data_IF_865444776617
#
_entry.id   IF_865444776617
#
_cell.length_a   1.000
_cell.length_b   1.000
_cell.length_c   1.000
_cell.angle_alpha   90.00
_cell.angle_beta   90.00
_cell.angle_gamma   90.00
#
_symmetry.space_group_name_H-M   'P 1'
#
loop_
_entity.id
_entity.type
_entity.pdbx_description
1 polymer ?
#
# COMPACT_ATOMS: atom_id res chain seq x y z
N UNK A 1 -37.46 24.88 18.04
CA UNK A 1 -37.92 23.82 16.89
C UNK A 1 -36.55 23.16 16.91
N UNK A 2 -36.28 21.62 17.15
CA UNK A 2 -35.31 20.92 17.40
C UNK A 2 -35.16 20.23 16.22
N UNK A 3 -34.52 20.53 15.16
CA UNK A 3 -33.83 19.78 13.88
C UNK A 3 -32.75 18.72 14.04
N UNK A 4 -33.77 17.66 14.69
CA UNK A 4 -32.70 16.57 14.90
C UNK A 4 -32.90 15.36 13.42
N UNK A 5 -32.70 16.33 12.09
CA UNK A 5 -32.35 15.45 10.90
C UNK A 5 -30.74 14.40 11.35
N UNK A 6 -30.99 13.68 12.21
CA UNK A 6 -29.39 13.12 12.09
C UNK A 6 -29.63 12.43 10.10
N UNK A 7 -28.67 13.19 9.49
CA UNK A 7 -28.33 12.25 7.96
C UNK A 7 -28.38 11.01 8.03
N UNK A 8 -29.33 10.32 7.74
CA UNK A 8 -29.15 8.90 7.45
C UNK A 8 -28.06 8.26 6.27
N UNK A 9 -27.37 7.95 7.25
CA UNK A 9 -26.52 7.20 6.05
C UNK A 9 -26.82 6.25 4.74
N UNK A 10 -26.57 6.50 3.46
CA UNK A 10 -26.80 5.59 2.56
C UNK A 10 -26.17 4.43 2.47
N UNK A 11 -26.49 3.08 2.22
CA UNK A 11 -26.13 1.61 2.59
C UNK A 11 -25.05 1.86 0.90
N UNK A 12 -23.65 1.50 0.72
CA UNK A 12 -23.24 0.99 -0.40
C UNK A 12 -22.66 -0.32 -0.31
N UNK A 13 -22.71 -1.34 -1.15
CA UNK A 13 -21.65 -2.00 -1.14
C UNK A 13 -20.57 -2.15 -0.78
N UNK A 14 -19.81 -1.23 -1.74
CA UNK A 14 -17.88 -1.16 -1.97
C UNK A 14 -17.84 0.21 -2.25
N UNK A 15 -16.83 0.64 -1.96
CA UNK A 15 -15.83 1.61 -2.34
C UNK A 15 -14.19 1.94 -2.68
N UNK A 16 -13.90 2.71 -3.51
CA UNK A 16 -12.60 2.65 -4.08
C UNK A 16 -12.35 4.38 -3.69
N UNK A 17 -11.43 4.41 -2.74
CA UNK A 17 -11.10 6.15 -2.13
C UNK A 17 -9.64 6.02 -2.52
N UNK A 18 -9.27 6.92 -3.19
CA UNK A 18 -7.66 7.48 -3.75
C UNK A 18 -7.35 9.13 -2.90
N UNK A 19 -6.08 8.71 -1.83
CA UNK A 19 -5.77 9.78 -1.05
C UNK A 19 -4.63 10.64 -1.52
N UNK A 20 -4.18 11.87 -2.53
CA UNK A 20 -3.30 11.82 -3.69
C UNK A 20 -2.52 12.98 -3.12
N UNK A 21 -1.41 13.69 -3.23
CA UNK A 21 -0.41 14.59 -2.29
C UNK A 21 0.77 14.74 -2.54
N UNK A 22 1.80 15.12 -2.35
CA UNK A 22 3.40 15.02 -2.24
C UNK A 22 3.78 14.16 -1.11
N UNK A 23 4.83 13.45 -1.46
CA UNK A 23 5.26 12.66 -0.71
C UNK A 23 5.69 13.38 0.91
N UNK A 24 5.83 14.46 1.13
CA UNK A 24 5.68 14.93 2.16
C UNK A 24 4.24 15.69 2.78
N UNK A 25 3.31 15.32 2.34
CA UNK A 25 1.65 15.56 2.54
C UNK A 25 1.19 14.54 3.63
N UNK A 26 1.47 13.53 3.91
CA UNK A 26 1.39 12.47 4.68
C UNK A 26 0.17 11.09 4.14
N UNK A 27 0.38 11.09 2.62
CA UNK A 27 -0.89 10.28 2.06
C UNK A 27 -1.24 8.99 2.30
N UNK A 28 0.18 8.36 2.61
CA UNK A 28 0.46 7.27 2.60
C UNK A 28 0.02 6.76 4.25
N UNK A 29 0.31 7.51 5.23
CA UNK A 29 -0.26 7.67 6.54
C UNK A 29 -1.84 7.75 7.06
N UNK A 30 -2.18 8.90 5.68
CA UNK A 30 -3.73 9.17 5.61
C UNK A 30 -4.48 7.66 5.09
N UNK A 31 -4.25 6.89 3.98
CA UNK A 31 -4.81 5.86 3.77
C UNK A 31 -4.36 4.76 5.06
N UNK A 32 -2.99 4.26 5.06
CA UNK A 32 -3.31 3.34 6.24
C UNK A 32 -4.00 3.24 7.40
N UNK A 33 -4.11 4.40 7.84
CA UNK A 33 -5.34 4.56 9.11
C UNK A 33 -6.61 4.48 8.83
N UNK A 34 -7.00 5.49 7.52
CA UNK A 34 -8.50 4.54 7.05
C UNK A 34 -8.44 3.71 6.90
N UNK A 35 -8.04 2.39 6.33
CA UNK A 35 -7.39 1.20 5.96
C UNK A 35 -7.74 0.26 7.56
N UNK A 36 -7.24 0.79 8.37
CA UNK A 36 -7.05 0.20 9.69
C UNK A 36 -8.91 0.42 10.37
N UNK A 37 -8.78 1.43 10.56
CA UNK A 37 -10.26 2.17 10.76
C UNK A 37 -11.73 1.40 9.82
N UNK A 38 -11.44 1.21 9.02
CA UNK A 38 -12.75 0.45 8.02
C UNK A 38 -12.26 -1.45 8.47
N UNK A 39 -10.99 -1.59 8.53
CA UNK A 39 -10.93 -3.12 9.11
C UNK A 39 -11.49 -3.36 10.46
N UNK A 40 -11.25 -2.67 11.24
CA UNK A 40 -12.04 -2.44 13.19
C UNK A 40 -13.35 -2.60 12.73
N UNK A 41 -14.13 -1.58 11.84
CA UNK A 41 -15.10 -1.98 11.67
C UNK A 41 -15.75 -2.67 11.00
N UNK A 42 -15.05 -3.68 10.83
CA UNK A 42 -15.07 -4.90 10.12
C UNK A 42 -15.87 -4.94 8.18
N UNK A 43 -15.10 -4.26 7.58
CA UNK A 43 -15.29 -4.66 6.29
C UNK A 43 -13.90 -4.90 5.78
N UNK A 44 -13.96 -5.68 4.67
CA UNK A 44 -12.68 -6.42 3.65
C UNK A 44 -12.32 -5.39 2.98
N UNK A 45 -11.19 -5.49 2.61
CA UNK A 45 -10.11 -3.96 1.61
C UNK A 45 -8.86 -5.06 1.25
N UNK A 46 -8.66 -4.13 0.44
CA UNK A 46 -7.50 -3.91 -0.25
C UNK A 46 -6.75 -2.98 -0.47
N UNK A 47 -5.76 -2.74 -0.33
CA UNK A 47 -4.55 -1.26 -0.86
C UNK A 47 -3.86 -1.15 -1.57
N UNK A 48 -3.57 -0.03 -2.09
CA UNK A 48 -2.02 0.13 -3.08
C UNK A 48 -1.67 1.67 -2.80
N UNK A 49 -0.42 1.55 -2.18
CA UNK A 49 0.00 2.52 -1.82
C UNK A 49 1.09 2.79 -3.52
N UNK A 50 1.04 3.92 -3.61
CA UNK A 50 1.31 4.75 -4.89
C UNK A 50 2.69 5.66 -4.29
N UNK A 51 3.79 5.47 -4.17
CA UNK A 51 5.05 5.89 -4.51
C UNK A 51 5.65 7.19 -5.10
N UNK A 52 6.18 8.39 -5.35
CA UNK A 52 6.66 9.06 -6.43
C UNK A 52 7.74 7.88 -7.06
N UNK A 53 8.11 8.13 -8.48
CA UNK A 53 8.61 7.40 -9.27
C UNK A 53 9.84 7.87 -9.18
N UNK A 54 9.94 9.04 -8.80
CA UNK A 54 11.77 9.60 -8.66
C UNK A 54 12.11 10.40 -7.21
N UNK A 55 12.92 9.50 -6.70
CA UNK A 55 13.47 9.68 -5.14
C UNK A 55 13.59 10.99 -4.99
N UNK A 56 13.68 11.98 -4.05
CA UNK A 56 13.48 13.71 -3.97
C UNK A 56 13.42 14.51 -5.04
N UNK A 57 11.69 13.81 -5.84
CA UNK A 57 11.22 15.04 -7.28
C UNK A 57 10.97 16.18 -6.05
N UNK A 58 10.86 17.64 -7.09
CA UNK A 58 10.48 19.23 -6.08
C UNK A 58 9.12 18.68 -6.26
N UNK A 59 8.81 19.00 -4.54
CA UNK A 59 7.48 19.01 -3.84
C UNK A 59 6.76 19.88 -5.08
N UNK A 60 5.23 19.58 -5.27
CA UNK A 60 4.28 20.53 -6.22
C UNK A 60 4.52 19.99 -7.75
N UNK A 61 5.49 19.02 -8.22
CA UNK A 61 5.50 18.19 -9.54
C UNK A 61 4.36 17.20 -9.56
N UNK A 62 4.40 17.13 -10.96
CA UNK A 62 3.99 15.46 -11.13
C UNK A 62 4.80 14.59 -10.58
N UNK A 63 6.35 14.38 -11.02
CA UNK A 63 6.88 13.25 -10.13
C UNK A 63 6.85 13.36 -8.90
N UNK A 64 6.58 14.11 -8.02
CA UNK A 64 7.06 14.08 -6.59
C UNK A 64 5.20 13.63 -6.13
N UNK A 65 4.23 13.31 -6.63
CA UNK A 65 3.12 12.86 -6.08
C UNK A 65 3.34 11.10 -5.38
N UNK A 66 2.55 11.09 -4.25
CA UNK A 66 2.55 10.19 -3.58
C UNK A 66 0.49 9.99 -3.41
N UNK A 67 0.35 9.00 -3.88
CA UNK A 67 -1.10 8.44 -3.99
C UNK A 67 -1.01 7.14 -2.69
N UNK A 68 -2.68 6.79 -2.06
CA UNK A 68 -2.83 5.98 -1.52
C UNK A 68 -4.27 5.40 -1.86
N UNK A 69 -4.60 4.35 -2.15
CA UNK A 69 -5.57 4.01 -2.61
C UNK A 69 -6.42 3.19 -1.52
N UNK A 70 -7.56 2.94 -1.27
CA UNK A 70 -8.22 1.89 -0.21
C UNK A 70 -9.68 1.60 -0.92
N UNK A 71 -9.70 0.41 -1.17
CA UNK A 71 -10.92 -0.67 -1.68
C UNK A 71 -11.35 -1.01 -0.39
N UNK A 72 -12.37 -0.10 0.26
CA UNK A 72 -13.10 -0.93 1.03
C UNK A 72 -14.79 -1.75 1.24
N UNK A 73 -15.34 -2.85 1.53
CA UNK A 73 -16.32 -3.59 0.61
C UNK A 73 -16.83 -4.64 1.86
N UNK A 74 -18.16 -4.54 1.83
CA UNK A 74 -19.39 -6.21 2.28
C UNK A 74 -18.62 -7.08 2.40
N UNK A 75 -18.14 -7.62 1.34
CA UNK A 75 -17.67 -9.02 0.22
C UNK A 75 -16.37 -9.08 0.33
N UNK A 76 -15.93 -10.43 0.01
CA UNK A 76 -14.48 -10.50 -0.45
C UNK A 76 -13.71 -9.52 -1.31
N UNK A 77 -12.72 -9.40 -0.96
CA UNK A 77 -11.84 -8.23 -1.67
C UNK A 77 -10.53 -8.64 -2.28
N UNK A 78 -10.20 -8.89 -3.49
CA UNK A 78 -8.96 -9.37 -3.74
C UNK A 78 -8.18 -8.47 -4.73
N UNK A 79 -8.78 -7.19 -4.95
CA UNK A 79 -8.12 -6.33 -5.91
C UNK A 79 -7.99 -5.19 -5.04
N UNK A 80 -7.04 -3.60 -5.00
CA UNK A 80 -7.66 -2.28 -4.59
C UNK A 80 -8.38 -1.15 -5.59
N UNK A 81 -9.33 -2.42 -6.62
CA UNK A 81 -9.98 -1.94 -7.51
C UNK A 81 -9.37 -1.26 -8.64
N UNK A 82 -9.76 -0.92 -9.90
CA UNK A 82 -8.71 -0.34 -10.82
C UNK A 82 -9.20 1.81 -10.98
N UNK A 83 -10.72 1.79 -10.82
CA UNK A 83 -10.70 2.92 -10.48
C UNK A 83 -11.40 3.39 -9.36
N UNK A 84 -10.79 5.01 -8.96
CA UNK A 84 -11.37 5.49 -7.90
C UNK A 84 -12.89 5.97 -7.37
N UNK A 85 -13.92 5.88 -7.15
CA UNK A 85 -14.52 6.30 -7.06
C UNK A 85 -14.61 7.95 -6.03
N UNK A 86 -13.74 8.16 -5.35
CA UNK A 86 -13.48 9.42 -4.98
C UNK A 86 -11.62 9.34 -4.66
N UNK A 87 -11.83 10.87 -5.18
CA UNK A 87 -10.43 11.28 -5.16
C UNK A 87 -10.58 12.35 -4.13
N UNK A 88 -9.10 12.33 -3.34
CA UNK A 88 -8.76 13.78 -2.62
C UNK A 88 -7.56 14.19 -3.10
N UNK A 89 -7.53 15.42 -3.58
CA UNK A 89 -6.26 15.68 -4.14
C UNK A 89 -5.79 16.80 -3.44
N UNK A 90 -4.90 16.50 -2.22
CA UNK A 90 -4.20 17.98 -1.95
C UNK A 90 -3.67 19.40 -1.74
N UNK A 91 -3.51 19.25 -3.52
CA UNK A 91 -2.73 20.07 -4.60
C UNK A 91 -3.08 19.85 -6.04
N UNK A 92 -2.07 20.88 -6.66
CA UNK A 92 -2.60 20.86 -8.11
C UNK A 92 -1.68 19.60 -8.69
N UNK A 93 -1.05 19.23 -8.19
CA UNK A 93 -0.03 18.28 -9.23
C UNK A 93 -0.65 17.16 -8.81
N UNK A 94 -1.03 17.18 -7.65
CA UNK A 94 -2.39 15.38 -7.27
C UNK A 94 -3.59 15.32 -8.03
N UNK A 95 -3.65 16.52 -8.17
CA UNK A 95 -5.01 16.38 -8.96
C UNK A 95 -4.68 16.11 -10.82
N UNK A 96 -3.66 16.86 -11.39
CA UNK A 96 -3.01 16.21 -12.25
C UNK A 96 -2.56 14.57 -12.90
N UNK A 97 -2.04 14.32 -11.93
CA UNK A 97 -1.43 13.17 -11.79
C UNK A 97 -2.51 12.01 -11.60
N UNK A 98 -3.99 12.12 -11.07
CA UNK A 98 -4.78 11.08 -10.88
C UNK A 98 -5.87 11.29 -11.23
N UNK A 99 -6.74 12.62 -12.00
CA UNK A 99 -8.22 12.92 -12.16
C UNK A 99 -8.24 12.15 -13.45
N UNK A 100 -7.56 11.44 -14.04
CA UNK A 100 -8.03 10.52 -15.67
C UNK A 100 -8.14 8.96 -14.85
N UNK A 101 -8.06 8.48 -13.83
CA UNK A 101 -8.53 7.54 -12.94
C UNK A 101 -9.48 7.22 -12.34
N UNK A 102 -10.28 9.02 -12.33
CA UNK A 102 -11.25 9.00 -11.52
C UNK A 102 -12.54 8.19 -12.10
N UNK A 103 -13.70 8.01 -11.77
CA UNK A 103 -14.47 7.41 -12.76
C UNK A 103 -15.43 8.29 -13.15
N UNK A 104 -16.16 8.95 -14.23
CA UNK A 104 -16.65 9.94 -14.00
C UNK A 104 -18.58 9.90 -13.47
N UNK A 105 -18.81 11.28 -12.79
CA UNK A 105 -19.38 11.42 -11.99
C UNK A 105 -18.98 11.21 -10.46
N UNK A 106 -17.64 10.81 -10.48
CA UNK A 106 -17.05 10.92 -9.02
C UNK A 106 -17.07 11.64 -8.42
N UNK A 107 -16.64 11.61 -6.78
CA UNK A 107 -16.16 12.32 -6.06
C UNK A 107 -14.87 13.46 -5.90
N UNK A 108 -14.48 14.48 -6.42
CA UNK A 108 -13.37 15.31 -6.12
C UNK A 108 -13.21 16.02 -5.21
N UNK A 109 -12.76 15.98 -3.87
CA UNK A 109 -12.59 16.25 -2.96
C UNK A 109 -11.02 17.22 -3.18
N UNK A 110 -10.68 18.76 -2.99
CA UNK A 110 -9.81 19.30 -3.27
C UNK A 110 -9.31 20.19 -2.32
N UNK A 111 -8.45 20.78 -1.94
CA UNK A 111 -7.80 21.34 -0.52
C UNK A 111 -7.78 22.78 -1.62
N UNK A 112 -8.50 23.83 -1.64
CA UNK A 112 -8.64 24.78 -2.30
C UNK A 112 -7.29 25.80 -1.87
N UNK A 113 -7.14 25.82 -0.67
CA UNK A 113 -5.87 26.83 -0.29
C UNK A 113 -4.73 26.20 -1.06
N UNK A 114 -4.03 25.29 -1.74
CA UNK A 114 -3.02 24.69 -2.66
C UNK A 114 -3.31 24.81 -4.40
N UNK A 115 -4.14 25.57 -4.52
CA UNK A 115 -4.48 26.15 -6.26
C UNK A 115 -4.32 27.63 -5.85
N UNK A 116 -2.97 28.13 -5.98
CA UNK A 116 -2.50 29.18 -6.08
C UNK A 116 -1.74 28.99 -7.19
N UNK A 117 -1.49 30.30 -8.25
CA UNK A 117 -0.93 30.61 -9.27
C UNK A 117 0.46 29.72 -9.52
N UNK A 118 0.85 29.74 -8.24
CA UNK A 118 2.87 29.54 -8.45
C UNK A 118 2.39 27.38 -8.65
N UNK A 119 1.67 27.14 -7.36
CA UNK A 119 1.65 25.92 -7.60
C UNK A 119 0.79 25.25 -8.81
N UNK A 120 -0.19 25.52 -9.41
CA UNK A 120 -0.03 25.26 -10.87
C UNK A 120 0.47 25.35 -11.75
N UNK A 121 1.67 26.81 -12.35
CA UNK A 121 2.67 26.52 -12.34
C UNK A 121 3.59 25.62 -12.57
N UNK A 122 3.41 24.77 -11.32
CA UNK A 122 4.56 23.90 -11.18
C UNK A 122 4.31 22.40 -11.67
N UNK A 123 2.70 22.42 -11.38
CA UNK A 123 1.93 21.17 -11.68
C UNK A 123 1.91 21.66 -13.46
N UNK A 124 2.86 22.34 -14.00
CA UNK A 124 2.17 22.13 -15.54
C UNK A 124 0.58 22.80 -15.91
N UNK A 125 0.11 23.65 -15.22
CA UNK A 125 -1.43 23.87 -15.54
C UNK A 125 -1.31 25.67 -16.15
N UNK A 126 -2.17 25.56 -17.39
CA UNK A 126 -2.29 27.34 -17.96
C UNK A 126 -2.65 27.71 -16.92
N UNK A 127 -4.05 27.38 -16.71
CA UNK A 127 -5.03 28.30 -16.00
C UNK A 127 -5.63 27.42 -14.82
N UNK A 128 -6.54 27.70 -13.90
CA UNK A 128 -7.27 26.96 -13.14
C UNK A 128 -8.10 25.97 -13.23
N UNK A 129 -8.01 24.76 -13.24
CA UNK A 129 -8.55 23.70 -13.26
C UNK A 129 -10.55 23.85 -12.44
N UNK A 130 -9.92 24.63 -11.28
CA UNK A 130 -11.17 24.17 -10.30
C UNK A 130 -12.17 25.61 -11.01
N UNK A 131 -11.65 26.39 -12.02
CA UNK A 131 -12.51 27.65 -12.68
C UNK A 131 -12.60 27.47 -13.98
N UNK A 132 -12.15 26.63 -14.72
CA UNK A 132 -12.05 26.41 -16.15
C UNK A 132 -13.16 25.71 -16.93
N UNK A 133 -14.13 24.86 -15.99
CA UNK A 133 -14.97 23.53 -16.17
C UNK A 133 -14.10 22.33 -17.05
N UNK A 134 -13.14 22.16 -17.23
CA UNK A 134 -12.58 20.98 -17.38
C UNK A 134 -12.59 19.81 -16.00
N UNK A 135 -13.30 19.88 -15.15
CA UNK A 135 -13.70 19.09 -13.99
C UNK A 135 -15.05 19.37 -14.15
N UNK A 136 -16.01 19.43 -15.05
CA UNK A 136 -17.91 19.44 -15.17
C UNK A 136 -17.91 17.89 -15.07
N UNK A 137 -16.80 16.94 -15.47
CA UNK A 137 -17.77 15.24 -15.74
C UNK A 137 -17.53 15.13 -14.26
N UNK A 138 -17.04 15.56 -13.15
CA UNK A 138 -16.86 15.20 -11.34
C UNK A 138 -17.67 15.89 -10.71
N UNK A 139 -18.28 15.72 -9.51
CA UNK A 139 -18.46 16.10 -8.40
C UNK A 139 -17.62 16.73 -7.63
N UNK A 140 -17.01 17.83 -7.47
CA UNK A 140 -15.95 19.15 -7.38
C UNK A 140 -16.45 19.49 -5.93
N UNK A 141 -15.73 18.94 -4.97
CA UNK A 141 -16.27 19.79 -3.61
C UNK A 141 -14.84 20.12 -3.33
N UNK A 142 -14.39 21.56 -2.85
CA UNK A 142 -13.56 22.67 -2.36
C UNK A 142 -13.79 23.18 -1.53
N UNK A 143 -12.22 22.72 -0.73
CA UNK A 143 -12.28 23.18 0.98
C UNK A 143 -11.00 23.61 1.27
N UNK A 144 -11.21 24.86 1.77
CA UNK A 144 -9.73 25.19 2.69
C UNK A 144 -9.58 24.51 3.62
N UNK A 145 -8.96 23.22 3.33
CA UNK A 145 -8.56 22.81 4.16
C UNK A 145 -7.43 22.72 4.98
N UNK A 146 -6.62 23.78 4.72
CA UNK A 146 -5.01 24.66 4.97
C UNK A 146 -5.33 25.41 5.92
N UNK A 147 -6.45 26.56 5.56
CA UNK A 147 -6.91 27.04 6.62
C UNK A 147 -7.83 26.96 7.74
N UNK A 148 -8.57 26.13 7.36
CA UNK A 148 -9.45 25.46 8.39
C UNK A 148 -8.38 24.35 9.38
N UNK A 149 -7.62 24.35 9.14
CA UNK A 149 -6.80 23.50 9.83
C UNK A 149 -5.61 24.27 10.64
N UNK A 150 -4.89 25.09 9.59
CA UNK A 150 -4.12 26.32 10.60
C UNK A 150 -5.47 26.99 11.73
N UNK A 151 -6.81 27.38 11.88
CA UNK A 151 -7.41 27.97 12.54
C UNK A 151 -8.06 27.15 13.65
N UNK A 152 -8.04 25.64 12.92
CA UNK A 152 -8.12 24.83 14.41
C UNK A 152 -7.10 24.40 15.00
N UNK A 153 -6.15 24.78 15.41
CA UNK A 153 -4.63 24.58 15.88
C UNK A 153 -4.03 26.05 16.18
N UNK A 154 -4.57 26.95 16.19
CA UNK A 154 -4.36 28.30 16.59
C UNK A 154 -3.94 28.40 18.06
N UNK A 155 -4.86 28.10 18.87
CA UNK A 155 -4.29 28.45 20.21
C UNK A 155 -3.52 26.68 21.17
N UNK A 156 -3.17 25.91 20.14
CA UNK A 156 -2.70 25.01 20.95
C UNK A 156 -0.92 24.91 20.99
N UNK A 157 -0.29 26.20 20.61
CA UNK A 157 1.00 26.54 20.66
C UNK A 157 1.51 25.96 20.07
N UNK A 158 1.55 25.19 18.82
CA UNK A 158 2.55 24.34 17.70
C UNK A 158 2.65 25.11 16.88
N UNK A 159 4.40 24.80 16.38
CA UNK A 159 4.71 25.49 15.25
C UNK A 159 3.94 26.10 13.77
N UNK A 160 3.81 26.79 13.12
CA UNK A 160 3.38 27.06 12.14
C UNK A 160 3.29 25.76 11.02
N UNK A 161 4.69 25.04 10.97
CA UNK A 161 4.82 24.20 9.59
C UNK A 161 4.39 22.79 10.64
N UNK A 162 4.23 22.61 11.66
CA UNK A 162 3.73 21.05 12.35
C UNK A 162 1.97 21.02 12.13
N UNK A 163 1.57 22.56 12.47
CA UNK A 163 0.30 22.65 12.26
C UNK A 163 -0.68 22.34 10.53
N UNK A 164 0.54 23.20 10.28
CA UNK A 164 -0.04 22.93 8.36
C UNK A 164 0.36 21.54 8.11
N UNK A 165 1.03 20.87 8.50
CA UNK A 165 1.07 19.39 8.43
C UNK A 165 0.14 18.37 8.40
N UNK A 166 -1.03 18.63 9.87
CA UNK A 166 -1.81 17.98 10.31
C UNK A 166 -3.14 17.83 9.04
N UNK A 167 -3.19 18.90 8.03
CA UNK A 167 -4.15 18.96 7.13
C UNK A 167 -4.28 17.88 7.06
N UNK A 168 -3.55 16.43 6.95
CA UNK A 168 -3.76 15.26 6.14
C UNK A 168 -4.63 14.60 7.00
N UNK A 169 -4.49 14.74 8.21
CA UNK A 169 -5.34 14.37 9.52
C UNK A 169 -7.08 15.03 9.46
N UNK A 170 -6.87 16.26 9.07
CA UNK A 170 -7.79 16.99 8.25
C UNK A 170 -9.23 16.29 6.79
N UNK A 171 -8.16 16.08 5.80
CA UNK A 171 -8.60 15.20 5.41
C UNK A 171 -9.34 13.78 5.42
N UNK A 172 -8.47 13.31 6.16
CA UNK A 172 -9.00 11.97 6.96
C UNK A 172 -10.05 11.76 7.80
N UNK A 173 -10.25 13.32 8.82
CA UNK A 173 -11.75 12.98 9.43
C UNK A 173 -12.65 13.32 8.92
N UNK A 174 -12.46 13.96 7.49
CA UNK A 174 -14.04 14.24 6.38
C UNK A 174 -14.28 13.48 5.70
N UNK A 175 -13.05 12.22 5.45
CA UNK A 175 -14.04 11.06 4.47
C UNK A 175 -14.01 10.23 5.99
N UNK A 176 -13.64 9.80 7.08
CA UNK A 176 -14.46 9.05 8.23
C UNK A 176 -15.86 9.67 7.95
N UNK A 177 -16.35 10.61 8.21
CA UNK A 177 -17.28 11.12 8.35
C UNK A 177 -18.08 10.58 7.45
N UNK A 178 -17.53 10.78 6.10
CA UNK A 178 -18.48 10.60 4.61
C UNK A 178 -18.60 9.23 4.86
N UNK A 179 -17.54 7.99 5.49
CA UNK A 179 -18.20 6.48 5.36
C UNK A 179 -18.21 6.28 6.86
N UNK A 180 -19.02 6.89 7.76
CA UNK A 180 -19.28 6.74 9.13
C UNK A 180 -18.28 5.66 9.23
N UNK A 181 -16.91 6.48 9.83
CA UNK A 181 -15.91 5.54 10.37
C UNK A 181 -15.65 6.18 12.00
N UNK A 182 -15.04 4.91 13.13
CA UNK A 182 -15.20 5.13 14.28
C UNK A 182 -14.12 6.48 14.47
N UNK A 183 -14.61 7.41 14.93
CA UNK A 183 -13.75 8.43 15.94
C UNK A 183 -12.00 7.84 16.62
N UNK A 184 -13.05 7.39 17.70
CA UNK A 184 -12.36 6.91 18.64
C UNK A 184 -10.86 6.12 18.53
N UNK A 185 -10.74 5.18 17.82
CA UNK A 185 -10.16 4.44 16.86
C UNK A 185 -8.76 5.39 16.75
N UNK A 186 -8.92 5.97 15.90
CA UNK A 186 -8.23 6.78 15.16
C UNK A 186 -7.40 8.24 15.96
N UNK A 187 -8.42 8.60 16.88
CA UNK A 187 -7.87 9.67 18.32
C UNK A 187 -6.30 8.54 18.78
N UNK A 188 -6.83 7.36 19.48
CA UNK A 188 -6.27 6.31 20.35
C UNK A 188 -4.95 6.16 19.53
N UNK A 189 -5.07 6.08 18.32
CA UNK A 189 -3.72 5.62 17.43
C UNK A 189 -3.02 6.99 17.21
N UNK A 190 -3.54 8.56 17.46
CA UNK A 190 -2.75 9.57 17.26
C UNK A 190 -1.81 9.88 18.71
N UNK A 191 -2.53 9.40 19.82
CA UNK A 191 -2.37 9.79 20.99
C UNK A 191 -1.12 8.46 21.06
N UNK A 192 -0.93 7.20 20.42
CA UNK A 192 0.58 6.39 20.24
C UNK A 192 1.19 6.90 19.78
N UNK A 193 0.85 6.84 18.08
CA UNK A 193 1.79 7.73 17.44
C UNK A 193 2.84 8.74 17.69
N UNK A 194 2.16 9.58 18.22
CA UNK A 194 3.04 10.73 18.89
C UNK A 194 3.60 10.97 20.09
N UNK A 195 3.20 9.83 20.55
CA UNK A 195 3.50 9.87 22.30
C UNK A 195 4.74 10.66 22.66
N UNK A 196 4.78 11.26 23.43
CA UNK A 196 5.72 12.35 23.92
C UNK A 196 6.45 13.87 23.56
N UNK A 197 4.89 13.86 22.08
CA UNK A 197 4.64 15.53 21.79
C UNK A 197 3.10 15.99 21.90
N UNK A 198 3.14 16.14 22.82
CA UNK A 198 1.95 16.11 23.31
C UNK A 198 1.37 17.58 22.57
N UNK A 199 1.76 18.96 21.97
CA UNK A 199 1.86 19.49 20.95
C UNK A 199 1.60 18.85 20.12
N UNK A 200 2.35 18.00 19.05
CA UNK A 200 1.25 17.27 17.98
C UNK A 200 0.45 16.81 17.72
N UNK A 201 0.09 15.89 19.20
CA UNK A 201 -0.65 15.32 19.59
C UNK A 201 -2.46 16.03 19.46
N UNK A 202 -2.11 16.94 20.22
CA UNK A 202 -3.27 18.07 20.11
C UNK A 202 -3.68 18.33 19.03
N UNK A 203 -2.52 18.93 18.10
CA UNK A 203 -2.84 19.63 16.86
C UNK A 203 -3.42 18.62 15.87
N UNK A 204 -2.78 17.02 15.90
CA UNK A 204 -3.43 16.23 14.93
C UNK A 204 -4.64 15.98 15.40
N UNK A 205 -5.11 15.81 16.61
CA UNK A 205 -6.61 15.42 16.65
C UNK A 205 -7.77 16.57 16.64
N UNK A 206 -7.12 17.93 17.24
CA UNK A 206 -7.60 18.88 16.63
C UNK A 206 -8.52 19.08 15.11
N UNK A 207 -7.21 18.63 14.18
CA UNK A 207 -7.09 19.05 12.79
C UNK A 207 -8.08 17.92 12.07
N UNK A 208 -7.99 16.61 13.01
CA UNK A 208 -8.98 15.46 12.58
C UNK A 208 -10.82 15.75 12.79
N UNK A 209 -11.05 15.96 13.97
CA UNK A 209 -12.07 16.33 14.58
C UNK A 209 -12.32 17.65 13.65
N UNK A 210 -11.69 18.76 13.51
CA UNK A 210 -11.98 19.91 12.64
C UNK A 210 -12.68 19.02 11.14
N UNK A 211 -12.12 18.28 10.50
CA UNK A 211 -12.74 17.55 9.18
C UNK A 211 -13.62 16.82 9.52
N UNK A 212 -13.88 15.98 10.44
CA UNK A 212 -14.96 15.28 10.78
C UNK A 212 -16.02 16.45 11.04
N UNK A 213 -16.27 17.36 11.66
CA UNK A 213 -17.40 17.98 11.66
C UNK A 213 -17.66 19.41 10.60
N UNK A 214 -16.84 19.61 9.65
CA UNK A 214 -16.54 19.61 8.72
C UNK A 214 -17.70 19.24 7.61
N UNK A 215 -17.47 17.96 7.57
CA UNK A 215 -18.24 17.30 6.72
C UNK A 215 -20.25 16.83 7.25
N UNK A 216 -19.92 17.31 8.68
CA UNK A 216 -21.35 17.10 9.14
C UNK A 216 -22.07 18.49 9.32
N UNK A 217 -21.39 19.31 9.13
CA UNK A 217 -21.90 20.97 9.45
C UNK A 217 -21.72 21.53 7.91
N UNK A 218 -21.02 21.32 7.01
CA UNK A 218 -20.76 21.99 5.96
C UNK A 218 -21.70 22.16 4.16
N UNK A 219 -22.92 21.71 4.20
CA UNK A 219 -23.97 21.08 3.63
C UNK A 219 -23.68 20.93 1.96
N UNK A 220 -22.07 20.42 1.86
CA UNK A 220 -21.64 20.34 0.89
C UNK A 220 -22.31 18.11 0.42
N UNK A 221 -22.29 17.98 1.53
CA UNK A 221 -22.86 16.79 1.22
C UNK A 221 -24.33 16.57 1.79
N UNK A 222 -24.85 15.56 0.83
CA UNK A 222 -26.16 15.30 0.72
C UNK A 222 -26.95 14.18 1.90
N UNK A 223 -25.76 13.08 1.95
CA UNK A 223 -25.73 12.19 3.09
C UNK A 223 -24.40 11.85 3.07
N UNK A 224 -23.88 11.68 4.59
CA UNK A 224 -23.36 10.64 4.68
C UNK A 224 -23.06 8.69 3.99
N UNK A 225 -21.97 8.07 4.06
CA UNK A 225 -22.28 6.24 3.59
C UNK A 225 -21.69 5.49 4.07
N UNK A 226 -22.36 4.39 4.13
CA UNK A 226 -21.49 3.58 5.13
C UNK A 226 -21.91 2.01 3.78
N UNK A 227 -20.88 1.16 4.13
CA UNK A 227 -20.24 0.32 3.69
C UNK A 227 -20.58 -0.98 4.96
N UNK A 228 -21.27 -1.80 5.04
CA UNK A 228 -21.31 -2.60 6.01
C UNK A 228 -20.50 -3.87 6.12
N UNK A 229 -20.60 -4.51 7.53
CA UNK A 229 -19.30 -5.36 7.53
C UNK A 229 -19.13 -6.34 6.94
N UNK A 230 -17.99 -7.17 6.35
CA UNK A 230 -18.01 -8.16 5.62
C UNK A 230 -18.44 -9.31 5.97
N UNK A 231 -18.77 -10.18 5.19
CA UNK A 231 -19.49 -12.11 5.47
C UNK A 231 -18.55 -12.34 5.88
N UNK A 232 -17.73 -12.29 6.96
CA UNK A 232 -16.77 -13.30 6.34
C UNK A 232 -16.71 -14.31 7.57
N UNK A 233 -16.13 -15.70 7.41
CA UNK A 233 -16.08 -16.69 8.59
C UNK A 233 -16.19 -15.74 9.75
N UNK A 234 -16.45 -16.77 10.86
CA UNK A 234 -16.13 -16.43 12.41
C UNK A 234 -14.77 -16.34 12.77
N UNK A 235 -13.70 -15.15 13.01
CA UNK A 235 -12.38 -15.74 13.49
C UNK A 235 -11.67 -14.09 13.82
N UNK A 236 -10.35 -14.54 13.70
CA UNK A 236 -9.70 -13.04 14.11
C UNK A 236 -8.84 -13.13 12.79
N UNK A 237 -8.98 -11.85 12.60
CA UNK A 237 -8.06 -11.11 10.91
C UNK A 237 -7.49 -9.68 11.46
N UNK A 238 -6.25 -9.79 10.86
CA UNK A 238 -5.31 -9.00 10.45
C UNK A 238 -5.27 -7.77 8.95
N UNK A 239 -4.49 -6.61 8.92
CA UNK A 239 -4.64 -6.38 7.67
C UNK A 239 -2.86 -7.25 7.85
N UNK A 240 -3.07 -7.26 6.80
CA UNK A 240 -1.33 -8.04 5.95
C UNK A 240 -0.84 -7.47 4.36
N UNK A 241 0.51 -7.35 4.32
CA UNK A 241 0.74 -7.11 3.19
C UNK A 241 1.50 -8.53 2.42
N UNK A 242 1.44 -8.79 1.47
CA UNK A 242 1.96 -9.99 0.40
C UNK A 242 3.10 -10.15 1.29
N UNK A 243 4.28 -9.39 1.02
CA UNK A 243 5.56 -9.68 1.89
C UNK A 243 5.95 -10.18 3.30
N UNK A 244 4.71 -9.98 3.75
CA UNK A 244 4.43 -10.39 5.51
C UNK A 244 3.72 -11.78 5.41
N UNK A 245 2.81 -12.28 4.57
CA UNK A 245 2.31 -13.47 4.50
C UNK A 245 3.58 -14.16 3.75
N UNK A 246 3.75 -13.68 3.13
CA UNK A 246 5.27 -14.95 2.44
C UNK A 246 5.88 -15.36 3.82
N UNK A 247 6.31 -14.09 4.32
CA UNK A 247 7.27 -14.54 5.21
C UNK A 247 6.84 -15.41 6.28
N UNK A 248 5.46 -15.26 6.60
CA UNK A 248 4.79 -16.15 7.65
C UNK A 248 4.86 -17.55 6.96
N UNK A 249 4.21 -17.38 5.39
CA UNK A 249 3.92 -18.77 4.54
C UNK A 249 5.55 -19.84 4.77
N UNK A 250 7.10 -19.30 4.71
CA UNK A 250 7.94 -19.77 4.75
C UNK A 250 8.41 -20.45 6.43
N UNK A 251 7.98 -19.78 7.47
CA UNK A 251 8.29 -19.98 8.42
C UNK A 251 7.14 -21.27 8.59
N UNK A 252 5.86 -21.49 8.28
CA UNK A 252 4.86 -22.35 8.10
C UNK A 252 5.15 -23.41 7.52
N UNK A 253 5.65 -23.03 6.05
CA UNK A 253 6.33 -24.54 5.28
C UNK A 253 7.76 -25.06 6.12
N UNK A 254 8.40 -23.86 6.72
CA UNK A 254 9.87 -24.89 7.72
C UNK A 254 9.06 -25.96 8.48
N UNK A 255 8.30 -25.35 9.16
CA UNK A 255 7.45 -25.97 10.40
C UNK A 255 6.75 -27.41 9.87
N UNK A 256 6.12 -27.23 8.81
CA UNK A 256 5.89 -28.07 8.55
C UNK A 256 6.85 -29.66 7.85
N UNK A 257 7.46 -28.90 7.46
CA UNK A 257 8.65 -29.86 6.63
C UNK A 257 9.79 -29.98 7.43
N UNK A 258 9.51 -29.62 8.60
CA UNK A 258 10.64 -29.51 9.90
C UNK A 258 12.23 -29.78 9.17
N UNK A 259 12.04 -28.54 8.63
CA UNK A 259 13.41 -28.49 7.92
C UNK A 259 13.69 -26.93 8.20
N UNK A 260 15.49 -26.66 9.02
CA UNK A 260 15.69 -25.15 9.03
C UNK A 260 15.43 -24.71 8.23
N UNK A 261 14.77 -23.12 7.96
CA UNK A 261 14.42 -22.41 6.95
C UNK A 261 16.23 -21.85 7.00
N UNK A 262 16.72 -20.95 5.77
CA UNK A 262 17.45 -20.34 5.35
C UNK A 262 16.67 -19.65 4.57
N UNK A 263 17.33 -18.03 4.51
CA UNK A 263 17.00 -17.69 3.40
C UNK A 263 18.11 -16.05 3.66
N UNK A 264 18.13 -15.87 1.98
CA UNK A 264 19.24 -15.37 1.83
C UNK A 264 18.75 -14.33 0.45
N UNK A 265 19.22 -12.92 0.55
CA UNK A 265 18.49 -11.95 -0.44
C UNK A 265 19.65 -10.88 0.05
N UNK A 266 19.58 -9.59 -0.52
CA UNK A 266 19.85 -8.75 -0.91
C UNK A 266 18.93 -7.06 -1.01
N UNK A 267 19.65 -6.18 -1.01
CA UNK A 267 18.97 -4.76 -0.83
C UNK A 267 17.91 -4.99 -2.11
N UNK A 268 16.71 -4.71 -2.37
CA UNK A 268 16.22 -5.17 -3.42
C UNK A 268 14.43 -4.60 -3.15
N UNK A 269 13.96 -3.46 -3.67
CA UNK A 269 12.50 -2.81 -3.54
C UNK A 269 11.35 -3.76 -4.65
N UNK A 270 10.57 -4.72 -4.13
CA UNK A 270 10.01 -4.28 -2.85
C UNK A 270 10.36 -5.42 -1.84
N UNK A 271 11.11 -6.62 -2.41
CA UNK A 271 11.43 -7.53 -1.97
C UNK A 271 11.93 -7.61 -0.51
N UNK A 272 12.43 -6.32 -0.19
CA UNK A 272 13.44 -6.32 1.20
C UNK A 272 12.45 -6.55 2.47
N UNK A 273 11.55 -6.42 2.29
CA UNK A 273 10.61 -6.23 3.35
C UNK A 273 10.25 -7.77 4.06
N UNK A 274 10.26 -8.74 3.45
CA UNK A 274 10.59 -10.62 3.27
C UNK A 274 11.86 -10.54 4.67
N UNK A 275 12.84 -10.31 4.19
CA UNK A 275 14.67 -9.83 4.63
C UNK A 275 14.32 -9.32 6.06
N UNK A 276 13.48 -8.53 6.19
CA UNK A 276 13.19 -7.44 7.36
C UNK A 276 12.56 -8.08 8.40
N UNK A 277 11.17 -8.82 7.96
CA UNK A 277 10.47 -9.19 8.80
C UNK A 277 10.87 -10.58 9.07
N UNK A 278 11.91 -11.67 8.89
CA UNK A 278 12.19 -12.72 8.67
C UNK A 278 13.46 -12.65 9.99
N UNK A 279 13.96 -11.41 9.71
CA UNK A 279 14.94 -10.76 10.23
C UNK A 279 14.39 -10.65 12.15
N UNK A 280 13.43 -10.51 12.28
CA UNK A 280 12.82 -9.98 13.69
C UNK A 280 12.43 -11.20 14.05
N UNK A 281 12.01 -12.24 13.77
CA UNK A 281 11.20 -13.65 13.92
C UNK A 281 12.28 -14.86 13.86
N UNK A 282 13.76 -14.70 14.57
CA UNK A 282 14.67 -15.57 15.15
C UNK A 282 14.17 -16.62 16.03
N UNK A 283 13.45 -16.55 16.94
CA UNK A 283 12.45 -17.22 17.74
C UNK A 283 11.90 -18.53 16.87
N UNK A 284 11.75 -18.45 15.88
CA UNK A 284 11.41 -19.61 14.60
C UNK A 284 12.36 -20.61 14.24
N UNK A 285 13.29 -20.07 14.87
CA UNK A 285 14.91 -20.83 14.05
C UNK A 285 15.28 -20.26 12.48
N UNK A 286 14.69 -19.24 12.01
CA UNK A 286 15.29 -18.71 10.72
C UNK A 286 16.62 -18.52 10.62
N UNK A 287 17.21 -18.33 9.59
CA UNK A 287 18.86 -18.02 9.52
C UNK A 287 18.74 -17.10 8.07
N UNK A 288 18.78 -16.24 8.39
CA UNK A 288 18.86 -14.48 7.39
C UNK A 288 20.36 -14.44 6.97
N UNK A 289 20.70 -13.63 5.91
CA UNK A 289 21.89 -13.88 5.37
C UNK A 289 21.20 -12.10 4.13
N UNK A 290 21.95 -11.06 4.59
CA UNK A 290 21.93 -10.05 3.80
C UNK A 290 23.15 -10.62 2.69
N UNK A 291 23.26 -10.75 1.21
CA UNK A 291 24.37 -10.80 0.51
C UNK A 291 24.44 -9.39 0.07
N UNK A 292 25.91 -9.40 -0.82
CA UNK A 292 25.44 -8.24 -1.67
C UNK A 292 25.38 -7.88 -2.80
N UNK A 293 25.02 -8.95 -3.43
CA UNK A 293 24.20 -8.80 -4.74
C UNK A 293 23.10 -10.28 -5.25
N UNK A 294 22.55 -10.05 -6.07
CA UNK A 294 21.70 -11.67 -6.95
C UNK A 294 22.55 -12.68 -7.09
N UNK A 295 23.43 -12.38 -7.22
CA UNK A 295 24.38 -13.99 -7.55
C UNK A 295 24.65 -14.52 -6.01
N UNK A 296 25.76 -13.28 -5.42
CA UNK A 296 26.05 -13.87 -3.99
C UNK A 296 24.36 -14.51 -3.34
N UNK A 297 23.45 -13.90 -3.48
CA UNK A 297 22.22 -14.61 -2.23
C UNK A 297 21.76 -15.79 -3.14
N UNK A 298 21.97 -16.21 -4.41
CA UNK A 298 21.29 -17.27 -5.06
C UNK A 298 22.30 -18.27 -4.63
N UNK A 299 23.31 -17.91 -4.70
CA UNK A 299 24.87 -19.06 -4.56
C UNK A 299 24.98 -19.41 -3.14
N UNK A 300 24.51 -18.53 -2.19
CA UNK A 300 24.63 -19.22 -0.83
C UNK A 300 22.93 -20.21 -0.72
N UNK A 301 21.79 -19.81 -1.68
CA UNK A 301 20.83 -20.34 -1.43
C UNK A 301 21.02 -22.07 -1.96
N UNK A 302 21.75 -22.01 -3.28
CA UNK A 302 22.23 -23.05 -3.64
C UNK A 302 22.92 -23.96 -2.80
N UNK A 303 23.88 -23.19 -2.02
CA UNK A 303 24.87 -23.78 -0.55
C UNK A 303 23.51 -24.62 0.40
N UNK A 304 22.91 -24.06 0.66
CA UNK A 304 22.19 -24.17 1.41
C UNK A 304 21.33 -25.89 1.54
N UNK A 305 20.68 -25.39 0.02
CA UNK A 305 19.59 -26.03 -0.44
C UNK A 305 20.75 -27.75 -0.43
N UNK A 306 21.38 -27.72 -1.01
CA UNK A 306 22.42 -29.02 -1.12
C UNK A 306 23.07 -29.22 0.50
N UNK A 307 22.79 -28.87 1.84
CA UNK A 307 23.07 -29.14 2.90
C UNK A 307 21.91 -29.61 3.62
N UNK A 308 20.50 -29.66 2.88
CA UNK A 308 19.02 -30.17 3.37
C UNK A 308 18.30 -28.99 3.96
N UNK A 309 18.68 -27.86 3.90
CA UNK A 309 18.01 -26.27 4.34
C UNK A 309 16.72 -26.49 3.20
N UNK A 310 15.57 -25.80 4.18
CA UNK A 310 14.18 -25.14 2.85
C UNK A 310 15.17 -23.48 2.78
N UNK A 311 15.60 -23.66 1.56
CA UNK A 311 16.69 -22.69 1.17
C UNK A 311 15.48 -22.08 -0.06
N UNK A 312 15.73 -20.63 0.48
CA UNK A 312 14.89 -19.24 -0.40
C UNK A 312 15.41 -18.12 -0.80
N UNK A 313 15.55 -17.35 -1.71
CA UNK A 313 15.65 -16.52 -1.76
C UNK A 313 14.38 -15.37 -2.36
N UNK A 314 14.60 -14.08 -2.09
CA UNK A 314 13.45 -13.08 -2.77
C UNK A 314 14.30 -12.10 -3.95
N UNK A 315 14.05 -12.06 -4.43
CA UNK A 315 14.07 -10.81 -5.88
C UNK A 315 13.10 -9.98 -6.56
N UNK A 316 13.24 -9.13 -7.50
CA UNK A 316 12.31 -9.01 -8.60
C UNK A 316 12.95 -8.84 -9.63
N UNK A 317 11.88 -8.34 -10.82
CA UNK A 317 12.15 -9.02 -12.39
C UNK A 317 13.94 -8.70 -12.69
N UNK A 318 14.14 -7.87 -12.19
CA UNK A 318 16.01 -7.31 -12.72
C UNK A 318 16.70 -8.79 -12.19
N UNK A 319 16.66 -8.77 -11.03
CA UNK A 319 17.22 -10.21 -10.24
C UNK A 319 16.89 -11.38 -10.64
N UNK A 320 16.03 -11.33 -11.30
CA UNK A 320 15.64 -13.22 -11.82
C UNK A 320 16.33 -13.51 -12.95
N UNK A 321 16.92 -12.37 -13.76
CA UNK A 321 18.13 -12.39 -15.15
C UNK A 321 19.01 -12.84 -14.27
N UNK A 322 19.61 -12.14 -13.33
CA UNK A 322 21.00 -12.18 -12.77
C UNK A 322 21.30 -13.63 -12.03
N UNK A 323 19.63 -14.45 -11.77
CA UNK A 323 20.06 -15.30 -11.11
C UNK A 323 19.96 -16.67 -12.15
N UNK A 324 19.42 -16.57 -13.49
CA UNK A 324 19.27 -17.79 -14.47
C UNK A 324 20.09 -18.31 -14.51
N UNK A 325 21.33 -18.33 -14.64
CA UNK A 325 22.26 -19.61 -14.72
C UNK A 325 22.25 -20.14 -13.12
N UNK A 326 22.36 -19.61 -12.19
CA UNK A 326 22.46 -20.71 -11.33
C UNK A 326 21.36 -21.60 -11.03
N UNK A 327 19.95 -21.06 -11.50
CA UNK A 327 18.64 -21.61 -11.13
C UNK A 327 18.75 -22.93 -12.41
N UNK A 328 19.87 -22.76 -13.56
CA UNK A 328 19.84 -23.71 -14.20
C UNK A 328 20.49 -25.01 -13.64
N UNK A 329 21.63 -24.58 -12.38
CA UNK A 329 22.56 -25.22 -12.23
C UNK A 329 21.43 -26.64 -11.38
N UNK A 330 20.85 -25.42 -10.52
CA UNK A 330 19.94 -26.40 -9.48
C UNK A 330 18.46 -27.15 -9.70
N UNK A 331 18.64 -26.65 -11.05
CA UNK A 331 17.30 -27.59 -11.84
C UNK A 331 18.60 -29.24 -12.20
N UNK A 332 19.86 -29.07 -12.80
CA UNK A 332 20.34 -29.86 -13.12
C UNK A 332 21.04 -30.90 -11.66
N UNK A 333 21.32 -30.02 -10.73
CA UNK A 333 21.55 -30.84 -9.69
C UNK A 333 20.24 -31.58 -8.97
N UNK A 334 18.94 -31.10 -8.73
CA UNK A 334 17.96 -31.90 -8.19
C UNK A 334 17.61 -31.12 -7.37
N UNK A 335 18.06 -29.66 -7.09
CA UNK A 335 18.09 -28.92 -5.46
C UNK A 335 17.03 -28.32 -5.21
N UNK A 336 16.01 -28.65 -4.49
CA UNK A 336 14.62 -27.90 -3.79
C UNK A 336 15.22 -26.32 -3.31
N UNK A 337 14.32 -25.42 -4.01
CA UNK A 337 15.00 -24.65 -3.45
C UNK A 337 13.85 -23.30 -4.12
N UNK A 338 13.20 -22.20 -3.46
CA UNK A 338 12.35 -21.43 -3.64
C UNK A 338 12.85 -19.87 -4.35
N UNK A 339 12.30 -19.16 -5.18
CA UNK A 339 12.93 -18.06 -5.57
C UNK A 339 11.65 -16.98 -5.60
N UNK A 340 11.22 -16.22 -4.91
CA UNK A 340 10.17 -15.60 -4.72
C UNK A 340 10.43 -13.96 -5.63
N UNK A 341 9.68 -13.92 -6.48
CA UNK A 341 9.62 -12.76 -7.33
C UNK A 341 8.36 -11.72 -7.15
N UNK A 342 9.19 -10.91 -6.38
CA UNK A 342 8.61 -10.06 -5.97
C UNK A 342 7.93 -8.29 -7.32
N UNK A 343 7.13 -9.03 -8.40
CA UNK A 343 7.45 -7.84 -9.75
C UNK A 343 7.43 -6.43 -9.19
N UNK A 344 7.90 -5.91 -9.91
CA UNK A 344 7.34 -4.50 -10.24
C UNK A 344 7.64 -3.99 -11.63
N UNK A 345 7.37 -2.88 -11.83
CA UNK A 345 7.61 -2.46 -13.28
C UNK A 345 8.74 -2.29 -13.78
N UNK A 346 8.94 -2.93 -15.02
CA UNK A 346 10.42 -3.20 -16.39
C UNK A 346 10.46 -1.67 -17.27
N UNK A 347 11.05 -1.66 -18.19
CA UNK A 347 12.24 -3.21 -18.15
C UNK A 347 13.50 -2.83 -17.60
N UNK A 348 14.78 -3.40 -17.34
CA UNK A 348 16.07 -2.66 -16.73
C UNK A 348 15.74 -2.97 -15.11
N UNK A 349 15.86 -2.31 -14.51
CA UNK A 349 16.13 -1.67 -12.98
C UNK A 349 14.93 -1.08 -13.20
N UNK A 350 13.99 -0.93 -13.81
CA UNK A 350 12.86 -0.46 -13.96
C UNK A 350 12.49 0.66 -12.94
N UNK A 351 10.98 0.77 -12.71
CA UNK A 351 10.42 1.39 -11.40
C UNK A 351 10.23 0.66 -10.29
N UNK A 352 11.31 0.41 -9.37
CA UNK A 352 11.23 -0.13 -8.16
C UNK A 352 10.13 -0.17 -7.56
N UNK A 353 8.90 1.32 -6.93
CA UNK A 353 7.80 1.72 -6.29
C UNK A 353 6.66 1.49 -7.31
N UNK A 354 6.67 0.59 -8.37
CA UNK A 354 5.81 0.61 -9.51
C UNK A 354 5.24 -0.53 -9.58
N UNK A 355 4.01 -1.48 -9.06
CA UNK A 355 3.04 -2.59 -9.28
C UNK A 355 3.71 -2.86 -10.63
N UNK A 356 3.73 -3.73 -11.20
CA UNK A 356 3.48 -4.80 -12.45
C UNK A 356 3.83 -6.29 -12.35
N UNK A 357 3.03 -6.67 -12.90
CA UNK A 357 2.88 -8.38 -12.96
C UNK A 357 3.40 -8.12 -14.32
N UNK A 358 5.14 -8.75 -14.76
CA UNK A 358 4.95 -8.97 -15.94
C UNK A 358 6.34 -9.95 -16.32
N UNK A 359 6.41 -10.49 -14.87
CA UNK A 359 8.03 -11.57 -15.13
C UNK A 359 7.35 -13.18 -15.87
N UNK A 360 6.07 -13.69 -15.80
CA UNK A 360 5.71 -15.24 -16.11
C UNK A 360 6.73 -14.82 -17.08
N UNK A 361 6.65 -14.79 -18.10
CA UNK A 361 7.47 -15.06 -19.72
C UNK A 361 9.05 -15.07 -19.00
N UNK A 362 9.51 -14.52 -18.60
CA UNK A 362 10.73 -14.78 -17.77
C UNK A 362 11.01 -16.12 -17.09
N UNK A 363 9.84 -15.94 -15.65
CA UNK A 363 9.87 -16.98 -15.44
C UNK A 363 9.96 -18.51 -15.86
N UNK A 364 9.21 -18.48 -16.96
CA UNK A 364 8.90 -19.98 -17.96
C UNK A 364 10.11 -19.78 -18.63
N UNK A 365 10.47 -19.37 -19.49
CA UNK A 365 11.54 -19.26 -20.42
C UNK A 365 12.77 -18.44 -20.32
N UNK A 366 12.91 -18.08 -19.51
CA UNK A 366 14.39 -16.54 -19.60
C UNK A 366 15.46 -17.83 -18.87
N UNK A 367 15.68 -18.76 -19.27
CA UNK A 367 17.02 -19.73 -19.04
C UNK A 367 17.42 -20.43 -20.40
N UNK A 368 18.86 -20.57 -20.87
CA UNK A 368 19.22 -21.41 -21.59
C UNK A 368 19.32 -22.60 -21.27
N UNK A 369 19.02 -23.74 -22.25
CA UNK A 369 18.98 -25.24 -22.10
C UNK A 369 17.16 -25.60 -21.61
N UNK A 370 17.44 -26.76 -21.54
CA UNK A 370 16.22 -27.36 -20.77
C UNK A 370 15.89 -27.27 -19.50
N UNK A 371 15.45 -26.28 -18.78
CA UNK A 371 15.51 -25.80 -17.18
C UNK A 371 14.11 -25.20 -17.29
N UNK A 372 13.29 -26.63 -17.03
CA UNK A 372 11.70 -25.90 -16.70
C UNK A 372 11.57 -25.95 -15.12
N UNK A 373 10.62 -24.91 -14.83
CA UNK A 373 10.44 -24.91 -13.53
C UNK A 373 9.09 -24.64 -12.67
N UNK A 374 8.23 -25.50 -12.03
CA UNK A 374 7.06 -24.96 -11.61
C UNK A 374 7.20 -23.90 -10.93
N UNK A 375 6.24 -22.95 -11.90
CA UNK A 375 5.33 -21.67 -11.09
C UNK A 375 4.30 -21.67 -10.33
N UNK A 376 4.22 -20.80 -9.11
CA UNK A 376 3.10 -20.68 -8.52
C UNK A 376 2.50 -19.74 -8.17
N UNK A 377 1.45 -18.52 -8.17
CA UNK A 377 1.55 -17.07 -8.36
C UNK A 377 0.08 -16.99 -7.33
N UNK A 378 0.37 -15.73 -6.31
CA UNK A 378 -0.46 -15.58 -5.69
C UNK A 378 -1.14 -14.26 -6.00
N UNK A 379 -2.61 -15.03 -5.95
CA UNK A 379 -3.62 -14.27 -6.02
C UNK A 379 -4.49 -12.93 -5.34
N UNK A 380 -4.22 -12.69 -3.99
CA UNK A 380 -3.82 -11.62 -3.00
C UNK A 380 -2.69 -11.66 -2.11
N UNK A 381 -2.83 -10.85 -1.13
CA UNK A 381 -1.86 -10.47 -0.04
C UNK A 381 -1.94 -11.84 0.65
N UNK A 382 -3.23 -12.08 1.15
CA UNK A 382 -3.29 -13.17 2.03
C UNK A 382 -2.82 -14.13 1.60
N UNK A 383 -3.51 -14.68 0.77
CA UNK A 383 -3.18 -15.74 -0.17
C UNK A 383 -1.88 -16.04 -0.79
N UNK A 384 -0.50 -15.13 -0.35
CA UNK A 384 0.81 -15.89 -0.23
C UNK A 384 1.11 -16.35 0.52
N UNK A 385 0.69 -16.41 1.94
CA UNK A 385 0.84 -17.28 2.81
C UNK A 385 0.85 -18.95 2.51
N UNK A 386 -0.13 -19.18 1.81
CA UNK A 386 -0.70 -20.59 1.28
C UNK A 386 -0.16 -20.85 0.68
N UNK A 387 0.39 -19.81 -1.14
CA UNK A 387 1.00 -19.87 -2.23
C UNK A 387 2.27 -20.06 -1.56
N UNK A 388 2.90 -19.89 -1.18
CA UNK A 388 4.44 -20.20 -0.28
C UNK A 388 4.31 -21.39 0.08
N UNK A 389 3.43 -21.62 1.18
CA UNK A 389 3.67 -23.45 1.76
C UNK A 389 3.75 -24.39 0.74
N UNK A 390 2.70 -23.84 -0.61
CA UNK A 390 2.71 -24.36 -1.47
C UNK A 390 3.64 -25.01 -2.67
N UNK A 391 4.36 -24.05 -3.09
CA UNK A 391 5.80 -23.58 -3.50
C UNK A 391 6.87 -24.27 -3.19
N UNK A 392 6.59 -24.43 -1.82
CA UNK A 392 8.05 -24.91 -0.85
C UNK A 392 7.26 -26.35 -0.83
N UNK A 393 5.96 -26.68 -0.92
CA UNK A 393 5.42 -28.32 -0.92
C UNK A 393 5.92 -28.97 -2.40
N UNK A 394 5.80 -28.20 -3.10
CA UNK A 394 6.21 -28.75 -4.76
C UNK A 394 7.84 -28.73 -5.17
N UNK A 395 8.57 -27.74 -4.25
CA UNK A 395 10.34 -27.57 -4.21
C UNK A 395 10.95 -29.45 -3.88
N UNK A 396 10.27 -29.34 -2.30
CA UNK A 396 10.66 -30.28 -1.66
C UNK A 396 9.91 -31.71 -2.23
N UNK A 397 9.00 -31.67 -2.72
CA UNK A 397 8.06 -33.13 -3.29
C UNK A 397 8.99 -33.37 -4.60
N UNK A 398 9.00 -32.34 -5.38
CA UNK A 398 9.66 -33.10 -6.93
C UNK A 398 11.57 -32.75 -7.06
N UNK A 399 12.34 -32.19 -6.20
CA UNK A 399 13.28 -31.78 -5.64
C UNK A 399 13.90 -30.61 -6.54
N UNK A 400 13.28 -29.98 -7.50
CA UNK A 400 13.49 -28.58 -7.96
C UNK A 400 13.57 -27.15 -7.38
N UNK A 401 13.94 -26.36 -8.02
CA UNK A 401 13.42 -24.68 -8.03
C UNK A 401 12.32 -24.65 -8.28
N UNK A 402 11.36 -24.07 -7.59
CA UNK A 402 10.13 -22.74 -7.96
C UNK A 402 10.06 -21.87 -7.51
N UNK A 403 9.61 -21.19 -8.96
CA UNK A 403 8.91 -19.94 -8.90
C UNK A 403 7.92 -19.64 -7.62
N UNK A 404 7.62 -18.33 -7.08
CA UNK A 404 6.67 -17.99 -6.44
C UNK A 404 6.91 -16.52 -7.15
N UNK A 405 5.87 -16.24 -7.77
CA UNK A 405 5.45 -14.92 -8.26
C UNK A 405 4.46 -13.93 -7.44
N UNK A 406 4.49 -12.83 -6.97
CA UNK A 406 3.73 -12.02 -6.41
C UNK A 406 4.34 -10.74 -6.68
N UNK A 407 3.95 -9.35 -6.33
CA UNK A 407 4.08 -8.42 -6.29
C UNK A 407 3.92 -7.23 -5.32
N UNK A 408 4.44 -6.32 -5.39
CA UNK A 408 4.72 -4.81 -4.39
C UNK A 408 2.94 -4.67 -3.41
N UNK A 409 1.93 -5.37 -4.26
CA UNK A 409 0.77 -4.60 -3.71
C UNK A 409 -0.02 -5.62 -2.23
#
# INVERSE_FOLDING_TARGET
MTVDSELKPEEIGDVVIRFAGDSGDGMQLTGDRFTDASAVFGNDLATMPNFPAEIRAPAGTIAGVSSFQVHISSHETLTPGDRPGVLVAMNPAALKANIKELVPGGTLIVNEDSFEVRNLEKAGYIGNPLDDGSLAAYRVIQIPMTSITMKATKDLGVKPRDAQRAKNLFALGLVSWMYTRPVDTTIAWIEKKFAGKEKVVAANIAAFRAGFNFGETAELFDHPYTVAPARLEPGVYRNISGNVATAFGLIAASQCAKLPLFYASYPITPASDILHELSNLKNFGVRTIQSEDEIAAIGAVVGAAFAGQLAVTATSGPGVDLKAETLGLAVSAELPLLVIDVQRGGPSTGLPTKTEQADLMLAMYGRHGEAPMPIVAAKSPSHCFDATIEAARIALKYRTPVFLLTDGF
#
